data_IF_261554311965
#
_entry.id   IF_261554311965
#
_cell.length_a   1.000
_cell.length_b   1.000
_cell.length_c   1.000
_cell.angle_alpha   90.00
_cell.angle_beta   90.00
_cell.angle_gamma   90.00
#
_symmetry.space_group_name_H-M   'P 1'
#
loop_
_entity.id
_entity.type
_entity.pdbx_description
1 polymer ?
#
# COMPACT_ATOMS: atom_id res chain seq x y z
N UNK A 1 16.70 8.72 -2.14
CA UNK A 1 15.87 8.04 -1.10
C UNK A 1 16.09 8.23 0.24
N UNK A 2 14.88 8.84 1.10
CA UNK A 2 15.26 9.16 2.28
C UNK A 2 14.65 7.54 3.12
N UNK A 3 14.89 8.23 4.96
CA UNK A 3 14.23 7.16 5.51
C UNK A 3 12.62 7.17 5.79
N UNK A 4 11.93 6.28 6.11
CA UNK A 4 10.35 6.24 5.98
C UNK A 4 9.72 4.71 6.76
N UNK A 5 8.89 5.18 7.63
CA UNK A 5 8.35 3.89 8.55
C UNK A 5 7.30 3.50 8.32
N UNK A 6 6.37 4.13 7.81
CA UNK A 6 5.04 4.04 7.03
C UNK A 6 5.10 3.16 6.01
N UNK A 7 6.12 3.06 4.97
CA UNK A 7 5.71 2.35 4.09
C UNK A 7 6.34 1.18 4.18
N UNK A 8 6.03 0.15 3.07
CA UNK A 8 6.39 -0.75 2.85
C UNK A 8 7.83 -1.08 2.19
N UNK A 9 8.58 -1.70 2.74
CA UNK A 9 10.14 -1.51 1.99
C UNK A 9 10.25 -2.98 1.47
N UNK A 10 11.06 -2.98 0.05
CA UNK A 10 11.09 -4.92 -0.93
C UNK A 10 12.76 -4.16 -1.33
N UNK A 11 13.26 -5.22 -0.69
CA UNK A 11 14.85 -5.81 -1.06
C UNK A 11 14.34 -6.23 -2.45
N UNK A 12 15.14 -5.94 -3.75
CA UNK A 12 15.20 -7.14 -5.14
C UNK A 12 16.07 -8.11 -4.68
N UNK A 13 15.91 -9.40 -5.08
CA UNK A 13 17.05 -10.09 -5.45
C UNK A 13 17.26 -10.23 -6.94
N UNK A 14 17.91 -11.57 -7.58
CA UNK A 14 17.89 -11.80 -8.58
C UNK A 14 16.92 -11.40 -9.76
N UNK A 15 17.60 -10.83 -10.77
CA UNK A 15 16.83 -10.50 -12.19
C UNK A 15 15.92 -12.12 -12.39
N UNK A 16 14.98 -11.46 -12.63
CA UNK A 16 14.15 -12.62 -13.46
C UNK A 16 13.88 -12.99 -14.81
N UNK A 17 13.57 -11.36 -15.04
CA UNK A 17 13.63 -11.07 -16.36
C UNK A 17 13.31 -9.30 -16.83
N UNK A 18 13.99 -9.50 -18.31
CA UNK A 18 13.68 -8.04 -18.79
C UNK A 18 11.92 -7.80 -19.38
N UNK A 19 11.62 -7.00 -19.33
CA UNK A 19 10.13 -6.30 -19.55
C UNK A 19 10.77 -4.26 -20.43
N UNK A 20 9.98 -4.16 -21.80
CA UNK A 20 10.33 -3.10 -21.92
C UNK A 20 11.25 -2.05 -21.46
N UNK A 21 12.27 -1.86 -21.46
CA UNK A 21 13.21 -1.32 -20.50
C UNK A 21 13.79 -1.62 -19.03
N UNK A 22 12.57 -2.21 -18.40
CA UNK A 22 12.30 -2.14 -16.99
C UNK A 22 13.28 -3.62 -16.30
N UNK A 23 13.80 -3.49 -15.40
CA UNK A 23 13.84 -5.25 -14.94
C UNK A 23 12.91 -6.19 -13.88
N UNK A 24 12.85 -6.72 -13.91
CA UNK A 24 11.92 -7.84 -13.35
C UNK A 24 12.91 -8.45 -12.41
N UNK A 25 12.88 -8.36 -10.90
CA UNK A 25 13.30 -9.10 -10.04
C UNK A 25 12.82 -9.83 -8.94
N UNK A 26 13.34 -10.55 -8.75
CA UNK A 26 12.50 -11.08 -7.08
C UNK A 26 12.12 -10.44 -6.26
N UNK A 27 11.56 -10.65 -5.52
CA UNK A 27 11.99 -10.19 -3.95
C UNK A 27 12.65 -11.37 -2.90
N UNK A 28 13.69 -10.20 -2.41
CA UNK A 28 14.41 -11.41 -1.42
C UNK A 28 13.61 -10.83 0.04
N UNK A 29 13.55 -9.77 0.64
CA UNK A 29 13.13 -9.30 1.48
C UNK A 29 11.81 -8.49 1.30
N UNK A 30 10.73 -8.55 1.77
CA UNK A 30 9.31 -7.65 2.22
C UNK A 30 9.34 -6.81 3.40
N UNK A 31 9.18 -6.03 3.97
CA UNK A 31 8.95 -5.22 4.91
C UNK A 31 7.98 -4.78 4.89
N UNK A 32 6.79 -4.81 5.74
CA UNK A 32 6.15 -3.90 6.07
C UNK A 32 5.97 -3.04 7.62
N UNK A 33 5.82 -1.77 7.31
CA UNK A 33 6.33 -0.69 8.05
C UNK A 33 6.96 -1.05 9.21
N UNK A 34 8.32 -1.11 8.96
CA UNK A 34 9.80 -1.88 9.41
C UNK A 34 9.96 -0.81 11.06
N UNK A 35 10.51 -1.23 11.82
CA UNK A 35 11.28 -0.35 12.80
C UNK A 35 12.46 0.26 11.99
N UNK A 36 12.76 1.23 12.93
CA UNK A 36 13.85 2.76 12.81
C UNK A 36 14.93 1.39 11.73
N UNK A 37 15.49 0.59 12.64
CA UNK A 37 16.36 -0.50 12.07
C UNK A 37 16.43 -0.85 11.19
N UNK A 38 15.31 -1.72 10.98
CA UNK A 38 14.72 -2.00 9.71
C UNK A 38 15.35 -1.27 8.88
N UNK A 39 14.21 -0.02 9.05
CA UNK A 39 14.43 0.76 7.48
C UNK A 39 15.30 1.28 7.42
N UNK A 40 16.86 1.80 8.52
CA UNK A 40 17.81 1.84 8.27
C UNK A 40 18.71 1.05 6.98
N UNK A 41 18.55 -0.21 7.70
CA UNK A 41 19.49 -1.19 6.84
C UNK A 41 18.57 -1.69 5.36
N UNK A 42 17.67 -1.53 5.06
CA UNK A 42 16.74 -1.04 3.76
C UNK A 42 17.59 -0.01 3.18
N UNK A 43 17.43 0.91 3.77
CA UNK A 43 18.18 2.14 2.77
C UNK A 43 19.00 2.49 2.33
N UNK A 44 20.09 1.41 3.70
CA UNK A 44 21.40 1.49 3.09
C UNK A 44 21.64 0.14 2.06
N UNK A 45 21.15 -0.58 1.95
CA UNK A 45 20.96 -1.86 0.69
C UNK A 45 20.00 -1.62 -0.27
N UNK A 46 19.93 -0.13 -0.59
CA UNK A 46 18.77 0.04 -1.64
C UNK A 46 17.63 -0.57 -2.20
N UNK A 47 17.20 -0.93 -1.05
CA UNK A 47 15.90 -1.23 -1.26
C UNK A 47 14.80 -0.08 -1.40
N UNK A 48 13.92 -0.72 -2.31
CA UNK A 48 12.67 0.47 -2.64
C UNK A 48 11.66 0.36 -1.68
N UNK A 49 10.65 1.57 -2.00
CA UNK A 49 9.24 1.39 -1.21
C UNK A 49 8.65 0.75 -2.23
N UNK A 50 7.45 0.02 -1.26
CA UNK A 50 6.44 -0.08 -1.87
C UNK A 50 5.58 0.98 -2.05
N UNK A 51 4.61 0.38 -3.38
CA UNK A 51 3.65 1.51 -3.74
C UNK A 51 2.39 1.00 -3.62
N UNK A 52 2.21 -0.16 -3.23
CA UNK A 52 1.15 -0.88 -2.89
C UNK A 52 0.29 -0.88 -4.74
N UNK A 53 1.01 -0.71 -5.35
CA UNK A 53 0.60 -0.78 -7.21
C UNK A 53 0.90 -2.32 -7.02
N UNK A 54 -0.32 -3.68 -7.80
CA UNK A 54 0.48 -4.72 -8.35
C UNK A 54 -0.43 -5.47 -9.22
N UNK A 55 0.02 -6.37 -9.62
CA UNK A 55 -0.62 -6.75 -11.21
C UNK A 55 -0.56 -8.42 -10.30
N UNK A 56 -1.53 -9.24 -10.64
CA UNK A 56 -1.16 -10.84 -10.27
C UNK A 56 -2.66 -11.93 -10.66
N UNK A 57 -2.13 -12.94 -10.99
CA UNK A 57 -3.57 -13.50 -11.29
C UNK A 57 -4.03 -13.91 -10.28
N UNK A 58 -5.59 -14.13 -10.53
CA UNK A 58 -6.62 -14.59 -9.31
C UNK A 58 -6.49 -15.98 -9.01
N UNK A 59 -6.22 -16.23 -9.74
CA UNK A 59 -5.97 -17.91 -9.06
C UNK A 59 -4.58 -18.14 -8.51
N UNK A 60 -3.32 -17.52 -8.71
CA UNK A 60 -2.35 -17.14 -7.84
C UNK A 60 -2.53 -16.62 -6.15
N UNK A 61 -3.56 -15.34 -6.09
CA UNK A 61 -4.16 -14.47 -5.33
C UNK A 61 -4.90 -15.92 -4.46
N UNK A 62 -5.67 -16.65 -4.96
CA UNK A 62 -7.21 -17.68 -4.43
C UNK A 62 -5.99 -18.89 -3.85
N UNK A 63 -4.93 -19.35 -4.62
CA UNK A 63 -4.02 -20.59 -3.79
C UNK A 63 -3.10 -19.85 -2.47
N UNK A 64 -2.82 -18.34 -2.35
CA UNK A 64 -1.81 -18.19 -1.61
C UNK A 64 -3.38 -17.92 -0.44
N UNK A 65 -4.09 -17.36 -0.65
CA UNK A 65 -5.16 -17.53 -0.19
C UNK A 65 -5.53 -18.64 0.72
N UNK A 66 -5.76 -20.07 0.17
CA UNK A 66 -5.78 -20.99 0.79
C UNK A 66 -4.84 -21.14 1.76
N UNK A 67 -3.69 -20.74 1.54
CA UNK A 67 -2.17 -21.24 2.41
C UNK A 67 -2.30 -20.27 3.64
N UNK A 68 -2.45 -19.18 3.08
CA UNK A 68 -1.72 -17.82 4.26
C UNK A 68 -3.20 -17.73 5.16
N UNK A 69 -4.60 -17.87 4.36
CA UNK A 69 -5.79 -17.01 5.39
C UNK A 69 -7.05 -18.59 5.07
N UNK A 70 -6.42 -20.01 5.09
CA UNK A 70 -7.28 -20.74 5.76
C UNK A 70 -8.45 -20.45 5.89
N UNK A 71 -8.39 -20.23 7.37
CA UNK A 71 -9.75 -19.40 7.65
C UNK A 71 -10.95 -18.50 7.07
N UNK A 72 -10.55 -17.85 6.12
CA UNK A 72 -11.07 -16.65 5.45
C UNK A 72 -11.44 -17.41 4.00
N UNK A 73 -11.07 -18.41 3.39
CA UNK A 73 -11.48 -19.02 2.56
C UNK A 73 -12.66 -19.87 2.64
N UNK A 74 -13.36 -20.27 2.93
CA UNK A 74 -14.20 -21.01 2.86
C UNK A 74 -15.50 -19.91 2.75
N UNK A 75 -15.26 -18.50 3.80
CA UNK A 75 -16.02 -17.36 3.50
C UNK A 75 -16.53 -17.26 2.07
N UNK A 76 -15.41 -16.87 1.51
CA UNK A 76 -15.09 -16.26 0.17
C UNK A 76 -16.10 -17.63 -1.02
N UNK A 77 -15.88 -18.58 -0.57
CA UNK A 77 -16.34 -19.77 -1.59
C UNK A 77 -17.89 -19.84 -1.45
N UNK A 78 -18.14 -19.40 -0.22
CA UNK A 78 -20.02 -19.26 0.41
C UNK A 78 -19.98 -18.17 -0.37
N UNK A 79 -19.69 -16.73 -0.86
CA UNK A 79 -19.87 -15.67 -1.47
C UNK A 79 -20.05 -15.54 -2.94
N UNK A 80 -18.95 -16.88 -3.57
CA UNK A 80 -18.99 -17.24 -4.67
C UNK A 80 -20.53 -18.07 -4.77
N UNK A 81 -20.45 -18.56 -4.27
CA UNK A 81 -21.89 -19.25 -4.49
C UNK A 81 -23.63 -18.64 -4.64
N UNK A 82 -23.44 -17.26 -3.63
CA UNK A 82 -24.61 -16.41 -3.62
C UNK A 82 -24.60 -15.56 -4.65
N UNK A 83 -23.34 -15.04 -5.42
CA UNK A 83 -23.41 -13.71 -6.62
C UNK A 83 -23.66 -14.18 -7.39
N UNK A 84 -24.32 -13.54 -8.12
CA UNK A 84 -25.83 -12.94 -9.09
C UNK A 84 -27.14 -13.68 -8.60
N UNK A 85 -27.42 -14.52 -7.11
CA UNK A 85 -28.32 -14.56 -6.43
C UNK A 85 -29.06 -13.34 -6.03
N UNK A 86 -30.69 -13.29 -5.80
CA UNK A 86 -31.23 -12.46 -4.58
C UNK A 86 -30.62 -12.70 -3.15
N UNK A 87 -29.97 -13.27 -2.63
CA UNK A 87 -29.20 -13.48 -1.74
C UNK A 87 -27.65 -12.84 -1.32
N UNK A 88 -27.22 -12.25 -2.69
CA UNK A 88 -25.81 -12.11 -2.33
C UNK A 88 -25.65 -10.90 -1.55
N UNK A 89 -26.49 -9.85 -1.33
CA UNK A 89 -26.20 -9.24 -0.34
C UNK A 89 -26.07 -9.24 0.92
N UNK A 90 -27.12 -10.36 1.30
CA UNK A 90 -27.53 -10.83 2.80
C UNK A 90 -26.18 -11.66 3.37
N UNK A 91 -25.74 -12.48 2.44
CA UNK A 91 -24.86 -13.36 2.22
C UNK A 91 -23.26 -12.57 2.98
N UNK A 92 -23.22 -11.62 1.79
CA UNK A 92 -22.28 -10.47 1.96
C UNK A 92 -22.12 -9.74 3.00
N UNK A 93 -23.00 -8.78 3.65
CA UNK A 93 -22.90 -8.31 4.95
C UNK A 93 -23.08 -9.57 6.10
N UNK A 94 -23.25 -10.61 6.03
CA UNK A 94 -22.94 -11.56 7.11
C UNK A 94 -21.50 -12.49 7.07
N UNK A 95 -20.96 -12.61 5.50
CA UNK A 95 -19.61 -12.53 5.51
C UNK A 95 -18.75 -11.73 6.07
N UNK A 96 -18.97 -10.15 5.60
CA UNK A 96 -18.43 -9.39 6.17
C UNK A 96 -18.01 -8.93 7.59
N UNK A 97 -19.25 -9.44 8.18
CA UNK A 97 -19.26 -9.80 9.79
C UNK A 97 -18.40 -10.74 10.50
N UNK A 98 -18.47 -11.91 9.98
CA UNK A 98 -17.46 -12.46 10.61
C UNK A 98 -16.18 -13.00 10.36
N UNK A 99 -15.85 -11.88 8.80
CA UNK A 99 -14.51 -12.33 8.30
C UNK A 99 -13.12 -11.79 9.70
N UNK A 100 -12.18 -12.28 9.35
CA UNK A 100 -11.28 -11.99 9.90
C UNK A 100 -10.62 -11.02 9.12
N UNK A 101 -10.15 -9.82 10.56
CA UNK A 101 -9.37 -8.75 9.88
C UNK A 101 -7.63 -9.22 9.87
N UNK A 102 -7.23 -9.12 8.51
CA UNK A 102 -6.20 -9.22 7.90
C UNK A 102 -5.26 -8.04 6.98
N UNK A 103 -4.13 -7.89 6.99
CA UNK A 103 -3.67 -6.53 6.47
C UNK A 103 -2.85 -7.79 5.10
N UNK A 104 -3.01 -7.36 3.86
CA UNK A 104 -2.66 -7.46 2.54
C UNK A 104 -1.11 -7.42 2.91
N UNK A 105 -0.78 -6.69 3.24
CA UNK A 105 1.08 -6.43 2.59
C UNK A 105 1.56 -7.26 4.14
N UNK A 106 1.62 -7.05 5.44
CA UNK A 106 2.33 -7.65 6.40
C UNK A 106 1.60 -9.69 6.19
N UNK A 107 0.59 -9.57 6.19
CA UNK A 107 -0.25 -10.90 6.92
C UNK A 107 0.02 -11.76 4.81
N UNK A 108 0.30 -11.10 4.08
CA UNK A 108 0.21 -12.18 3.26
C UNK A 108 1.52 -11.67 2.18
N UNK A 109 1.92 -10.55 1.08
CA UNK A 109 3.36 -10.23 0.71
C UNK A 109 4.49 -10.56 1.44
N UNK A 110 4.28 -10.03 2.90
CA UNK A 110 5.47 -10.37 3.89
C UNK A 110 5.70 -11.42 4.32
N UNK A 111 4.71 -12.39 3.92
CA UNK A 111 5.14 -13.94 4.25
C UNK A 111 5.59 -15.29 3.14
N UNK A 112 5.20 -14.87 2.10
CA UNK A 112 5.58 -14.86 0.68
C UNK A 112 6.20 -14.19 -0.33
N UNK A 113 7.15 -13.67 0.32
CA UNK A 113 8.49 -12.97 -0.44
C UNK A 113 8.83 -13.49 -1.85
N UNK A 114 9.08 -14.66 -1.71
CA UNK A 114 9.19 -15.61 -3.05
C UNK A 114 8.47 -15.84 -3.99
N UNK A 115 6.97 -15.68 -3.72
CA UNK A 115 6.37 -15.59 -4.82
C UNK A 115 5.90 -14.41 -5.71
N UNK A 116 6.74 -13.27 -5.20
CA UNK A 116 6.84 -12.00 -5.57
C UNK A 116 7.93 -11.68 -6.67
N UNK A 117 7.24 -10.71 -7.43
CA UNK A 117 8.67 -10.14 -8.25
C UNK A 117 8.11 -8.73 -8.06
N UNK A 118 9.09 -7.53 -8.27
CA UNK A 118 8.99 -6.21 -8.44
C UNK A 118 9.71 -5.68 -9.70
N UNK A 119 9.17 -4.46 -10.29
CA UNK A 119 9.63 -3.84 -11.27
C UNK A 119 10.08 -2.16 -10.46
N UNK A 120 10.85 -1.75 -10.39
CA UNK A 120 11.53 -0.58 -10.09
C UNK A 120 10.72 0.47 -10.80
N UNK A 121 10.20 1.53 -10.04
CA UNK A 121 9.75 2.60 -10.88
C UNK A 121 10.79 3.74 -10.44
N UNK A 122 11.05 4.18 -11.73
CA UNK A 122 12.21 5.12 -11.70
C UNK A 122 11.10 6.62 -12.47
N UNK A 123 12.60 7.93 -12.16
CA UNK A 123 11.79 8.66 -12.76
C UNK A 123 10.47 9.45 -12.23
N UNK A 124 9.65 9.03 -11.40
CA UNK A 124 8.57 9.02 -10.74
C UNK A 124 8.70 9.57 -9.34
N UNK A 125 7.55 10.72 -9.25
CA UNK A 125 7.56 11.64 -8.11
C UNK A 125 6.65 10.79 -7.52
N UNK A 126 6.63 9.87 -6.53
CA UNK A 126 5.43 9.07 -6.14
C UNK A 126 5.10 9.18 -4.37
N UNK A 127 3.79 9.41 -3.84
CA UNK A 127 3.79 9.88 -2.63
C UNK A 127 2.20 9.05 -2.29
N UNK A 128 1.95 8.25 -1.10
CA UNK A 128 0.87 7.69 -1.05
C UNK A 128 -0.36 8.56 0.00
N UNK A 129 0.14 10.18 -0.03
CA UNK A 129 -0.94 10.92 1.00
C UNK A 129 -1.23 10.49 1.79
N UNK A 130 -0.61 9.39 2.95
CA UNK A 130 -1.52 9.13 4.40
C UNK A 130 -1.26 10.30 4.92
N UNK A 131 0.10 10.79 5.30
CA UNK A 131 -0.48 12.03 6.14
C UNK A 131 -0.60 13.61 5.53
N UNK A 132 -0.91 14.45 6.08
CA UNK A 132 -1.21 15.96 5.39
C UNK A 132 0.32 16.45 4.93
N UNK A 133 1.12 16.40 6.37
CA UNK A 133 2.51 16.56 5.61
C UNK A 133 3.08 16.28 4.41
N UNK A 134 3.02 15.16 3.65
CA UNK A 134 3.15 14.80 2.78
C UNK A 134 2.59 15.08 1.56
N UNK A 135 1.23 15.71 1.38
CA UNK A 135 0.96 16.50 0.54
C UNK A 135 1.25 18.25 0.37
N UNK A 136 1.74 18.22 1.60
CA UNK A 136 2.69 19.96 1.53
C UNK A 136 3.91 19.94 0.77
N UNK A 137 4.71 18.57 1.36
CA UNK A 137 5.68 18.03 0.94
C UNK A 137 5.97 17.70 -0.67
N UNK A 138 4.39 17.34 -1.39
CA UNK A 138 4.61 17.24 -2.72
C UNK A 138 4.58 18.15 -3.56
N UNK A 139 3.55 19.28 -3.06
CA UNK A 139 3.20 20.29 -3.80
C UNK A 139 4.46 21.23 -4.15
N UNK A 140 5.16 21.21 -2.77
CA UNK A 140 6.84 21.51 -2.89
C UNK A 140 7.54 20.99 -3.55
N UNK A 141 7.82 20.42 -3.47
CA UNK A 141 8.57 19.50 -4.87
C UNK A 141 8.58 19.45 -5.84
N UNK A 142 6.81 20.15 -6.61
CA UNK A 142 6.35 20.20 -7.91
C UNK A 142 6.10 21.78 -8.03
N UNK A 143 7.18 22.60 -7.46
CA UNK A 143 6.84 24.02 -7.37
C UNK A 143 5.77 24.67 -6.92
N UNK A 144 5.20 24.39 -6.35
CA UNK A 144 3.64 24.78 -5.97
C UNK A 144 3.46 25.28 -4.69
N UNK A 145 2.81 26.18 -3.66
CA UNK A 145 2.41 26.19 -2.38
C UNK A 145 1.12 25.40 -2.23
N UNK A 146 0.83 25.04 -0.65
CA UNK A 146 -0.33 24.79 -0.43
C UNK A 146 -1.59 25.98 -0.31
N UNK A 147 -2.63 25.71 -1.10
CA UNK A 147 -3.54 26.93 -0.38
C UNK A 147 -4.29 27.07 0.46
N UNK A 148 -3.88 26.54 1.38
CA UNK A 148 -4.55 26.08 2.62
C UNK A 148 -3.29 26.88 3.49
N UNK A 149 -4.05 26.63 5.20
CA UNK A 149 -2.67 26.99 5.83
C UNK A 149 -2.20 25.93 6.45
N UNK A 150 -0.53 26.27 6.45
CA UNK A 150 -0.16 25.17 7.33
C UNK A 150 -0.19 25.03 8.37
N UNK A 151 -0.95 25.91 9.64
CA UNK A 151 -1.51 25.25 10.54
C UNK A 151 -2.55 24.09 10.81
N UNK A 152 -3.25 23.46 9.59
CA UNK A 152 -4.65 22.75 9.26
C UNK A 152 -3.14 21.31 9.08
N UNK A 153 -1.87 21.38 9.45
CA UNK A 153 -1.79 19.87 9.32
C UNK A 153 -1.47 19.50 11.02
N UNK A 154 -1.48 20.50 12.04
CA UNK A 154 -1.50 19.97 13.16
C UNK A 154 -2.82 20.27 13.90
N UNK A 155 -3.70 20.93 13.35
CA UNK A 155 -5.05 20.82 13.61
C UNK A 155 -6.26 20.65 12.78
N UNK A 156 -6.42 19.60 12.65
CA UNK A 156 -7.33 19.16 10.81
C UNK A 156 -8.86 19.79 10.96
N UNK A 157 -9.12 20.17 11.88
CA UNK A 157 -10.19 20.97 12.55
C UNK A 157 -10.70 22.05 12.96
N UNK A 158 -9.20 22.88 13.22
CA UNK A 158 -9.09 24.48 12.95
C UNK A 158 -10.16 25.53 11.59
N UNK A 159 -11.05 25.75 11.76
CA UNK A 159 -12.18 26.37 10.82
C UNK A 159 -10.91 27.42 10.15
N UNK A 160 -10.48 27.25 8.81
CA UNK A 160 -10.19 28.35 7.37
C UNK A 160 -10.69 29.66 7.72
N UNK A 161 -10.17 30.73 8.21
CA UNK A 161 -10.46 32.00 8.44
C UNK A 161 -10.70 32.18 7.05
N UNK A 162 -12.04 33.19 7.00
CA UNK A 162 -12.78 33.28 5.62
C UNK A 162 -11.46 33.88 4.83
N UNK A 163 -11.85 34.41 3.73
CA UNK A 163 -10.62 35.15 3.12
C UNK A 163 -11.78 36.58 2.69
N UNK A 164 -12.51 36.68 3.69
CA UNK A 164 -13.63 38.29 3.76
C UNK A 164 -13.11 38.81 4.98
N UNK A 165 -11.97 38.31 5.95
CA UNK A 165 -11.84 39.09 7.01
C UNK A 165 -10.50 39.88 7.08
N UNK A 166 -9.74 39.70 6.18
CA UNK A 166 -8.21 40.69 5.96
C UNK A 166 -8.80 41.85 5.07
N UNK A 167 -9.70 42.35 4.58
CA UNK A 167 -9.93 43.54 4.67
C UNK A 167 -10.49 44.79 4.67
N UNK A 168 -10.48 44.67 6.36
CA UNK A 168 -11.62 45.52 7.08
C UNK A 168 -10.01 46.48 8.28
#
# INVERSE_FOLDING_TARGET
DRLELEYGWIRPGEQLARSVGNQVQAVRTFLEKPSVAQANAALTAGALWNTLVLAAKVDTLWQLGWWCFPEMMPLFERLGLAIGTPEEGRVLEAIYWEMPVRNFSSDLLQRVPEQIAVIELSQVLWSDWGKPERIVETLRRIGRQPAFPLACLTNPLTLIPSVAEEVA
#
